data_IF_683746673866
#
_entry.id   IF_683746673866
#
_cell.length_a   1.000
_cell.length_b   1.000
_cell.length_c   1.000
_cell.angle_alpha   90.00
_cell.angle_beta   90.00
_cell.angle_gamma   90.00
#
_symmetry.space_group_name_H-M   'P 1'
#
loop_
_entity.id
_entity.type
_entity.pdbx_description
1 polymer ?
#
# COMPACT_ATOMS: atom_id res chain seq x y z
N UNK A 1 6.45 20.29 -15.33
CA UNK A 1 5.84 19.72 -14.52
C UNK A 1 4.97 18.20 -15.16
N UNK A 2 5.36 17.28 -14.04
CA UNK A 2 4.34 15.88 -14.54
C UNK A 2 3.03 15.76 -14.37
N UNK A 3 2.26 15.14 -15.80
CA UNK A 3 1.06 15.34 -15.57
C UNK A 3 0.27 14.38 -14.52
N UNK A 4 1.18 13.38 -13.72
CA UNK A 4 0.44 13.03 -12.51
C UNK A 4 1.19 13.11 -11.39
N UNK A 5 0.53 12.84 -10.34
CA UNK A 5 1.65 12.83 -8.75
C UNK A 5 2.96 11.79 -8.81
N UNK A 6 3.65 12.59 -8.14
CA UNK A 6 4.86 11.36 -7.85
C UNK A 6 5.05 11.00 -6.64
N UNK A 7 5.05 9.55 -6.10
CA UNK A 7 4.55 9.23 -4.52
C UNK A 7 6.07 9.77 -3.89
N UNK A 8 7.35 9.63 -4.79
CA UNK A 8 8.85 10.04 -4.20
C UNK A 8 8.77 11.61 -3.80
N UNK A 9 7.53 12.61 -4.44
CA UNK A 9 7.79 13.49 -3.92
C UNK A 9 6.60 14.18 -2.86
N UNK A 10 5.06 13.41 -2.80
CA UNK A 10 4.10 14.00 -2.22
C UNK A 10 4.22 12.74 -0.85
N UNK A 11 5.35 12.15 -0.81
CA UNK A 11 5.41 10.74 0.56
C UNK A 11 6.82 11.66 1.31
N UNK A 12 7.43 12.71 1.17
CA UNK A 12 8.91 13.46 1.11
C UNK A 12 8.26 13.51 3.07
N UNK A 13 9.39 13.32 3.46
CA UNK A 13 9.53 13.96 5.19
C UNK A 13 10.49 14.78 5.54
N UNK A 14 10.44 15.64 6.02
CA UNK A 14 11.53 16.83 6.47
C UNK A 14 11.63 16.50 7.84
N UNK A 15 13.13 16.23 8.21
CA UNK A 15 13.68 16.20 9.89
C UNK A 15 13.36 17.60 10.38
N UNK A 16 12.47 17.57 11.39
CA UNK A 16 12.06 18.84 12.38
C UNK A 16 13.05 19.12 13.67
N UNK A 17 13.70 17.86 14.14
CA UNK A 17 14.43 17.67 15.28
C UNK A 17 14.57 16.11 15.46
N UNK A 18 15.97 16.17 15.96
CA UNK A 18 16.11 14.60 16.47
C UNK A 18 15.22 13.54 16.63
N UNK A 19 14.36 13.69 16.37
CA UNK A 19 13.03 12.52 16.70
C UNK A 19 11.97 12.58 16.05
N UNK A 20 11.29 14.08 15.31
CA UNK A 20 10.38 14.42 14.64
C UNK A 20 10.75 14.78 13.33
N UNK A 21 9.74 14.77 12.19
CA UNK A 21 9.41 14.59 11.38
C UNK A 21 7.91 14.86 10.98
N UNK A 22 8.33 16.26 9.89
CA UNK A 22 7.07 16.63 9.15
C UNK A 22 6.63 15.90 7.58
N UNK A 23 5.57 15.48 7.48
CA UNK A 23 4.84 15.32 5.67
C UNK A 23 3.66 15.83 5.75
N UNK A 24 3.41 15.78 4.60
CA UNK A 24 2.08 16.84 4.11
C UNK A 24 1.28 15.67 3.30
N UNK A 25 0.32 15.29 3.60
CA UNK A 25 -0.44 13.89 2.74
C UNK A 25 -1.17 14.89 2.11
N UNK A 26 -1.22 14.20 0.83
CA UNK A 26 -1.46 15.23 -0.47
C UNK A 26 -2.95 14.43 -1.07
N UNK A 27 -3.74 15.42 -1.34
CA UNK A 27 -4.67 15.02 -2.14
C UNK A 27 -5.33 13.58 -3.40
N UNK A 28 -4.23 13.69 -4.00
CA UNK A 28 -4.42 12.76 -5.07
C UNK A 28 -3.74 11.15 -4.50
N UNK A 29 -3.49 11.43 -3.61
CA UNK A 29 -3.48 9.93 -2.65
C UNK A 29 -4.17 9.46 -1.93
N UNK A 30 -5.44 10.25 -1.88
CA UNK A 30 -6.93 9.77 -1.03
C UNK A 30 -7.95 8.88 -1.44
N UNK A 31 -8.11 8.15 -0.86
CA UNK A 31 -9.53 7.08 -0.98
C UNK A 31 -10.84 8.07 -1.21
N UNK A 32 -11.08 8.73 -2.00
CA UNK A 32 -12.40 9.75 -1.22
C UNK A 32 -11.65 10.69 -0.43
N UNK A 33 -11.67 11.32 0.70
CA UNK A 33 -11.26 12.01 1.45
C UNK A 33 -10.01 11.47 2.46
N UNK A 34 -10.13 10.28 2.50
CA UNK A 34 -9.02 9.70 3.30
C UNK A 34 -7.46 9.21 2.46
N UNK A 35 -6.68 9.86 2.78
CA UNK A 35 -5.23 9.09 1.98
C UNK A 35 -4.96 7.94 2.50
N UNK A 36 -4.67 6.87 1.02
CA UNK A 36 -4.53 5.54 1.42
C UNK A 36 -3.34 5.27 2.24
N UNK A 37 -3.84 3.96 2.82
CA UNK A 37 -2.92 3.90 4.11
C UNK A 37 -1.45 2.98 3.36
N UNK A 38 -1.10 2.42 2.38
CA UNK A 38 -0.25 2.30 1.86
C UNK A 38 0.55 3.16 1.30
N UNK A 39 -0.22 4.63 0.77
CA UNK A 39 0.73 6.14 0.56
C UNK A 39 1.23 6.35 2.12
N UNK A 40 0.20 5.97 3.20
CA UNK A 40 0.68 6.93 4.65
C UNK A 40 2.12 5.67 5.60
N UNK A 41 2.00 4.52 4.86
CA UNK A 41 2.80 3.29 5.25
C UNK A 41 4.06 3.38 4.40
N UNK A 42 4.36 4.53 3.47
CA UNK A 42 5.68 5.12 2.51
C UNK A 42 6.01 5.88 3.70
N UNK A 43 5.01 7.08 4.05
CA UNK A 43 6.02 8.00 4.61
C UNK A 43 6.98 7.64 6.04
N UNK A 44 6.38 6.40 6.79
CA UNK A 44 6.60 5.96 7.78
C UNK A 44 8.20 5.01 7.39
N UNK A 45 8.22 4.13 6.30
CA UNK A 45 9.32 3.57 5.80
C UNK A 45 10.20 4.63 5.79
N UNK A 46 10.21 5.90 5.12
CA UNK A 46 10.69 7.02 4.61
C UNK A 46 11.07 7.80 5.61
N UNK A 47 10.48 7.76 7.05
CA UNK A 47 10.77 8.42 8.63
C UNK A 47 11.99 7.09 8.64
N UNK A 48 11.19 5.83 8.87
CA UNK A 48 12.41 4.95 9.56
C UNK A 48 13.77 4.92 8.73
N UNK A 49 13.81 4.94 7.73
CA UNK A 49 14.90 5.29 6.52
C UNK A 49 16.14 6.49 6.99
N UNK A 50 15.26 7.53 6.87
CA UNK A 50 16.00 8.77 7.12
C UNK A 50 16.65 8.84 8.98
N UNK A 51 15.50 7.94 9.77
CA UNK A 51 15.70 8.12 11.11
C UNK A 51 17.55 7.56 11.67
N UNK A 52 17.40 5.83 10.77
CA UNK A 52 18.45 5.34 10.96
C UNK A 52 19.74 5.48 9.60
N UNK A 53 19.35 5.68 8.73
CA UNK A 53 20.61 6.58 7.58
C UNK A 53 21.57 6.64 8.62
N UNK A 54 22.34 7.19 9.56
CA UNK A 54 22.65 7.65 10.28
C UNK A 54 23.66 6.56 10.78
N UNK A 55 22.84 5.76 11.16
CA UNK A 55 23.66 4.20 12.09
C UNK A 55 23.80 3.10 10.88
N UNK A 56 24.02 3.69 9.69
CA UNK A 56 24.52 3.06 8.90
C UNK A 56 23.27 1.63 8.33
N UNK A 57 22.05 1.59 8.63
CA UNK A 57 20.71 0.72 8.84
C UNK A 57 19.34 1.42 7.82
N UNK A 58 19.73 1.71 6.83
CA UNK A 58 18.86 2.75 6.24
C UNK A 58 17.43 1.75 5.97
N UNK A 59 17.73 0.57 5.70
CA UNK A 59 16.60 -0.17 4.66
C UNK A 59 15.35 -1.09 5.44
N UNK A 60 14.36 -0.39 5.53
CA UNK A 60 13.18 -1.13 6.08
C UNK A 60 13.04 -2.64 5.54
N UNK A 61 13.17 -3.77 6.35
CA UNK A 61 12.74 -4.86 6.00
C UNK A 61 11.70 -5.40 7.06
N UNK A 62 11.27 -5.24 7.54
CA UNK A 62 9.84 -5.89 8.98
C UNK A 62 8.95 -4.08 8.97
N UNK A 63 7.95 -4.38 8.78
CA UNK A 63 7.21 -3.22 9.46
C UNK A 63 5.47 -3.81 9.68
N UNK A 64 5.02 -3.21 10.71
CA UNK A 64 3.87 -3.78 11.12
C UNK A 64 2.95 -1.92 11.73
N UNK A 65 2.16 -1.64 10.90
CA UNK A 65 1.06 -0.67 11.43
C UNK A 65 -0.30 -1.00 11.88
N UNK A 66 -0.59 0.01 12.42
CA UNK A 66 -2.04 0.17 13.04
C UNK A 66 -2.72 1.20 13.15
N UNK A 67 -4.21 1.60 12.63
CA UNK A 67 -4.40 2.49 11.78
C UNK A 67 -5.60 2.73 13.23
N UNK A 68 -5.28 4.04 13.41
CA UNK A 68 -6.13 4.28 14.89
C UNK A 68 -7.12 5.05 14.23
N UNK A 69 -7.22 5.74 13.28
CA UNK A 69 -8.16 6.83 12.74
C UNK A 69 -7.79 7.31 11.51
N UNK A 70 -8.56 7.63 10.89
CA UNK A 70 -9.06 7.75 9.56
C UNK A 70 -7.89 9.13 9.12
N UNK A 71 -6.98 9.36 8.37
CA UNK A 71 -5.98 10.91 8.35
C UNK A 71 -6.60 11.69 7.17
N UNK A 72 -5.90 12.54 7.29
CA UNK A 72 -6.63 13.55 6.51
C UNK A 72 -5.81 14.48 5.88
N UNK A 73 -5.73 14.59 4.52
CA UNK A 73 -4.88 15.42 3.52
C UNK A 73 -4.63 16.91 4.43
N UNK A 74 -3.36 17.09 4.14
CA UNK A 74 -2.89 18.43 5.12
C UNK A 74 -1.12 17.89 5.99
N UNK A 75 -1.23 18.74 6.71
CA UNK A 75 0.14 19.13 7.51
C UNK A 75 0.19 17.54 8.46
N UNK A 76 0.94 16.55 9.08
CA UNK A 76 1.03 15.18 9.84
C UNK A 76 2.47 15.61 10.80
N UNK A 77 2.47 15.00 11.63
CA UNK A 77 3.82 15.08 12.47
C UNK A 77 4.23 13.54 12.54
N UNK A 78 5.46 13.05 12.37
CA UNK A 78 5.43 11.81 12.70
C UNK A 78 6.91 11.53 14.21
N UNK A 79 6.70 11.03 15.28
CA UNK A 79 7.33 10.91 16.09
C UNK A 79 8.17 9.69 16.29
N UNK A 80 9.00 9.61 16.07
CA UNK A 80 9.78 8.49 16.41
C UNK A 80 10.60 8.31 17.88
N UNK A 81 10.21 6.79 18.41
CA UNK A 81 10.83 6.32 19.87
C UNK A 81 11.33 5.17 19.13
N UNK A 82 12.93 4.94 19.45
CA UNK A 82 13.52 3.92 19.60
C UNK A 82 13.50 3.11 20.71
N UNK A 83 12.99 1.79 20.04
CA UNK A 83 12.89 0.61 20.94
C UNK A 83 13.66 -0.34 21.09
N UNK A 84 14.47 -0.27 20.31
CA UNK A 84 16.11 -1.42 19.84
C UNK A 84 16.78 -0.69 19.12
N UNK A 85 18.05 -0.61 19.48
CA UNK A 85 19.42 -0.55 18.70
C UNK A 85 20.02 -1.37 18.94
N UNK A 86 20.20 -1.98 17.48
CA UNK A 86 21.31 -3.12 17.42
C UNK A 86 22.53 -3.02 16.31
N UNK A 87 23.22 -3.78 16.19
CA UNK A 87 24.80 -3.29 15.70
C UNK A 87 24.22 -3.79 14.23
N UNK A 88 23.28 -5.02 14.20
CA UNK A 88 22.97 -5.33 12.54
C UNK A 88 21.15 -5.08 12.24
N UNK A 89 20.97 -4.68 13.88
CA UNK A 89 19.26 -4.73 13.03
C UNK A 89 18.62 -3.21 14.60
N UNK A 90 17.83 -2.22 14.14
CA UNK A 90 17.25 -1.43 14.67
C UNK A 90 15.82 -1.75 14.64
N UNK A 91 14.86 -0.94 15.52
CA UNK A 91 13.48 -0.86 15.80
C UNK A 91 12.91 -0.13 16.10
N UNK A 92 12.28 1.04 15.60
CA UNK A 92 11.28 1.78 15.92
C UNK A 92 10.56 1.96 15.94
N UNK A 93 9.86 2.60 17.22
CA UNK A 93 7.75 2.91 17.25
C UNK A 93 8.06 4.28 16.41
N UNK A 94 7.26 4.54 15.61
CA UNK A 94 6.76 5.73 14.95
C UNK A 94 5.28 5.91 15.35
N UNK A 95 4.80 7.27 15.48
CA UNK A 95 3.76 7.44 16.03
C UNK A 95 2.99 8.74 15.01
N UNK A 96 2.30 8.67 13.78
CA UNK A 96 1.45 9.64 13.46
C UNK A 96 0.77 10.28 14.01
N UNK A 97 0.87 11.64 13.76
CA UNK A 97 -0.19 12.90 14.61
C UNK A 97 -0.59 13.61 13.75
N UNK A 98 -1.84 14.50 13.86
CA UNK A 98 -2.73 15.10 12.66
C UNK A 98 -3.78 15.79 14.12
N UNK A 99 -3.98 16.90 13.47
CA UNK A 99 -4.79 17.80 14.40
C UNK A 99 -4.14 18.28 15.85
N UNK A 100 -4.40 19.09 15.99
CA UNK A 100 -3.63 19.90 17.35
C UNK A 100 -2.04 20.48 17.49
N UNK A 101 -1.95 20.04 16.40
CA UNK A 101 -0.18 20.57 15.64
C UNK A 101 0.27 21.98 16.42
N UNK A 102 1.48 21.89 16.46
CA UNK A 102 2.06 23.20 17.11
C UNK A 102 2.81 23.33 15.96
N UNK A 103 3.24 24.79 16.12
CA UNK A 103 4.00 25.48 14.83
C UNK A 103 5.93 25.75 15.38
N UNK A 104 5.85 24.96 17.08
CA UNK A 104 7.37 24.61 17.41
C UNK A 104 7.16 23.21 17.91
N UNK A 105 8.80 23.20 18.22
CA UNK A 105 8.90 21.99 18.89
C UNK A 105 8.07 22.35 20.47
N UNK A 106 7.29 21.26 20.75
CA UNK A 106 7.44 19.23 20.38
C UNK A 106 6.66 19.22 19.58
N UNK A 107 6.06 20.09 18.70
CA UNK A 107 5.26 19.90 17.30
C UNK A 107 4.05 19.21 17.11
N UNK A 108 3.46 18.83 18.64
CA UNK A 108 2.58 18.03 18.94
C UNK A 108 2.10 18.92 20.54
N UNK A 109 0.61 18.36 20.37
CA UNK A 109 0.37 18.79 21.72
C UNK A 109 -0.59 17.62 22.53
N UNK A 110 -1.41 18.13 23.65
CA UNK A 110 -2.16 16.84 24.35
C UNK A 110 -3.79 17.07 23.82
N UNK A 111 -3.59 17.97 22.40
CA UNK A 111 -4.55 17.98 21.74
C UNK A 111 -4.31 16.94 20.33
N UNK A 112 -3.47 16.63 20.38
CA UNK A 112 -3.18 16.10 19.09
C UNK A 112 -3.49 14.64 19.32
N UNK A 113 -3.75 14.48 18.13
CA UNK A 113 -4.46 12.89 17.65
C UNK A 113 -3.40 12.00 17.04
N UNK A 114 -3.61 10.46 17.49
CA UNK A 114 -2.92 9.73 17.04
C UNK A 114 -3.54 9.11 15.64
N UNK A 115 -3.33 9.04 14.85
CA UNK A 115 -3.95 8.70 13.32
C UNK A 115 -3.26 6.89 13.41
N UNK A 116 -2.14 7.18 12.89
CA UNK A 116 -1.53 5.57 12.75
C UNK A 116 0.01 5.57 13.40
N UNK A 117 -0.06 4.53 14.09
CA UNK A 117 1.19 3.67 15.11
C UNK A 117 1.89 2.79 13.71
N UNK A 118 3.50 2.71 13.91
CA UNK A 118 3.73 1.53 13.72
C UNK A 118 5.37 1.19 14.62
N UNK A 119 5.50 -0.45 14.57
CA UNK A 119 7.00 -0.81 14.58
C UNK A 119 7.79 -0.61 13.03
N UNK A 120 8.70 -0.41 13.05
CA UNK A 120 9.71 -0.84 11.94
C UNK A 120 10.81 -1.43 11.99
N UNK A 121 11.40 -2.45 11.38
CA UNK A 121 12.99 -3.11 11.74
C UNK A 121 13.51 -2.58 11.03
N UNK A 122 15.07 -1.63 10.65
CA UNK A 122 15.83 -1.68 9.84
C UNK A 122 17.45 -2.55 9.84
N UNK A 123 17.76 -2.49 8.75
CA UNK A 123 19.15 -3.38 8.37
C UNK A 123 19.94 -2.61 7.36
N UNK A 124 21.23 -2.89 7.09
CA UNK A 124 21.40 -2.87 5.88
C UNK A 124 21.52 -3.72 5.24
N UNK A 125 20.61 -3.96 3.96
CA UNK A 125 19.93 -5.54 3.18
C UNK A 125 21.32 -5.97 2.42
N UNK A 126 22.39 -4.92 1.54
CA UNK A 126 23.13 -5.55 1.17
C UNK A 126 24.45 -6.35 1.86
N UNK A 127 24.16 -6.20 3.25
CA UNK A 127 25.35 -6.49 4.09
C UNK A 127 24.90 -7.39 4.39
N UNK A 128 23.77 -8.28 4.45
CA UNK A 128 23.59 -9.31 4.94
C UNK A 128 23.82 -10.42 4.24
N UNK A 129 24.25 -11.83 5.23
CA UNK A 129 24.85 -12.59 5.03
C UNK A 129 23.80 -13.89 6.05
N UNK A 130 23.81 -15.08 5.29
CA UNK A 130 22.82 -16.07 6.24
C UNK A 130 22.78 -17.14 5.15
N UNK A 131 21.48 -18.35 5.84
CA UNK A 131 21.24 -19.47 5.02
C UNK A 131 20.79 -18.93 4.00
N UNK A 132 21.20 -19.28 2.79
CA UNK A 132 19.91 -19.15 1.52
C UNK A 132 19.14 -20.71 1.15
N UNK A 133 18.23 -21.49 1.08
CA UNK A 133 17.46 -22.57 1.08
C UNK A 133 15.95 -22.50 0.07
N UNK A 134 16.19 -23.35 -0.84
CA UNK A 134 15.32 -23.59 -1.61
C UNK A 134 14.04 -23.99 -0.68
N UNK A 135 12.81 -23.23 -0.38
CA UNK A 135 11.57 -23.47 -0.15
C UNK A 135 10.20 -24.47 -0.45
N UNK A 136 10.37 -24.30 -1.75
CA UNK A 136 9.89 -25.12 -2.67
C UNK A 136 8.19 -24.32 -3.43
N UNK A 137 8.28 -22.67 -2.72
CA UNK A 137 7.07 -22.02 -2.45
C UNK A 137 6.55 -22.20 -4.32
N UNK A 138 5.29 -22.21 -4.15
CA UNK A 138 4.87 -22.26 -5.55
C UNK A 138 3.16 -21.45 -5.92
N UNK A 139 2.97 -20.70 -6.45
CA UNK A 139 1.72 -20.46 -6.86
C UNK A 139 0.60 -21.31 -7.35
N UNK A 140 -0.15 -21.08 -6.62
CA UNK A 140 -1.09 -22.07 -6.88
C UNK A 140 -2.09 -21.12 -7.93
N UNK A 141 -2.40 -22.28 -9.02
CA UNK A 141 -2.81 -21.58 -10.58
C UNK A 141 -2.26 -20.32 -10.65
N UNK A 142 -0.99 -20.23 -11.26
CA UNK A 142 -0.12 -18.83 -11.53
C UNK A 142 -0.65 -18.22 -12.73
N UNK A 143 -0.68 -16.38 -13.03
CA UNK A 143 -0.89 -16.01 -13.98
C UNK A 143 -0.74 -16.42 -15.42
N UNK A 144 -1.30 -16.13 -16.50
CA UNK A 144 -0.55 -16.39 -17.32
C UNK A 144 0.73 -15.26 -17.78
N UNK A 145 2.25 -15.11 -18.44
CA UNK A 145 3.22 -15.11 -19.03
C UNK A 145 2.72 -13.42 -19.42
N UNK A 146 3.76 -12.90 -19.31
CA UNK A 146 3.60 -11.27 -19.39
C UNK A 146 5.02 -10.79 -20.51
N UNK A 147 4.57 -10.09 -21.42
CA UNK A 147 5.17 -9.15 -21.81
C UNK A 147 5.27 -7.45 -21.63
N UNK A 148 6.28 -7.34 -20.71
CA UNK A 148 6.35 -5.74 -20.02
C UNK A 148 6.60 -4.71 -21.03
N UNK A 149 7.10 -5.16 -21.94
CA UNK A 149 7.03 -3.58 -23.19
C UNK A 149 6.00 -3.32 -23.82
N UNK A 150 5.02 -4.94 -24.39
CA UNK A 150 3.61 -4.19 -24.59
C UNK A 150 2.37 -4.58 -23.53
N UNK A 151 2.84 -4.27 -22.40
CA UNK A 151 1.77 -4.59 -21.63
C UNK A 151 1.43 -2.72 -21.45
N UNK A 152 2.73 -1.91 -21.33
CA UNK A 152 2.86 -0.50 -21.19
C UNK A 152 1.96 0.35 -21.95
N UNK A 153 1.96 -0.83 -23.85
CA UNK A 153 0.98 0.28 -24.81
C UNK A 153 -0.24 -0.66 -25.24
N UNK A 154 -0.66 -1.48 -23.80
CA UNK A 154 -2.14 -2.53 -24.12
C UNK A 154 -2.19 -3.45 -25.17
N UNK A 155 -1.22 -4.06 -25.45
CA UNK A 155 -0.71 -4.63 -26.84
C UNK A 155 -0.27 -6.35 -25.80
N UNK A 156 -0.05 -6.90 -24.85
CA UNK A 156 0.10 -8.07 -24.26
C UNK A 156 -1.12 -9.39 -25.08
N UNK A 157 -1.27 -10.17 -25.01
CA UNK A 157 -2.28 -11.03 -25.46
C UNK A 157 -2.76 -11.43 -24.16
N UNK A 158 -2.19 -11.28 -23.09
CA UNK A 158 -2.99 -12.34 -22.06
C UNK A 158 -3.57 -11.33 -20.91
N UNK A 159 -3.05 -10.05 -20.99
CA UNK A 159 -3.20 -9.19 -20.06
C UNK A 159 -3.93 -7.95 -20.62
N UNK A 160 -4.76 -6.92 -19.34
CA UNK A 160 -5.40 -5.71 -20.11
C UNK A 160 -4.67 -4.79 -19.16
N UNK A 161 -5.11 -3.45 -19.29
CA UNK A 161 -4.92 -2.68 -18.08
C UNK A 161 -6.66 -2.70 -17.55
N UNK A 162 -6.51 -2.81 -16.03
CA UNK A 162 -7.90 -2.79 -15.36
C UNK A 162 -8.63 -1.42 -15.37
N UNK A 163 -10.07 -2.20 -15.08
CA UNK A 163 -10.90 -0.88 -15.52
C UNK A 163 -12.29 -1.19 -14.42
N UNK A 164 -12.05 -0.60 -13.27
CA UNK A 164 -13.71 -0.97 -12.31
C UNK A 164 -14.46 0.04 -12.39
N UNK A 165 -15.81 0.14 -11.73
CA UNK A 165 -16.39 1.11 -11.83
C UNK A 165 -15.75 2.54 -10.73
N UNK A 166 -15.11 1.48 -9.91
CA UNK A 166 -14.64 2.29 -8.77
C UNK A 166 -13.22 3.33 -8.99
N UNK A 167 -12.79 2.88 -10.26
CA UNK A 167 -11.82 3.72 -10.76
C UNK A 167 -12.16 5.11 -11.70
N UNK A 168 -13.47 5.29 -12.06
CA UNK A 168 -14.18 6.36 -12.76
C UNK A 168 -14.33 7.39 -11.62
N UNK A 169 -14.20 7.39 -10.22
CA UNK A 169 -14.44 8.24 -9.27
C UNK A 169 -13.53 8.20 -8.44
N UNK A 170 -12.70 7.26 -8.39
CA UNK A 170 -11.37 7.44 -6.88
C UNK A 170 -10.38 8.28 -7.88
N UNK A 171 -10.07 8.78 -7.54
CA UNK A 171 -8.54 9.66 -8.18
C UNK A 171 -7.14 9.18 -7.92
N UNK A 172 -7.33 7.81 -6.87
CA UNK A 172 -5.90 7.65 -6.58
C UNK A 172 -5.74 6.76 -7.53
N UNK A 173 -6.25 6.01 -8.50
CA UNK A 173 -5.79 5.20 -9.30
C UNK A 173 -5.72 5.99 -10.92
N UNK A 174 -5.23 7.13 -10.85
CA UNK A 174 -4.92 8.18 -11.77
C UNK A 174 -3.25 7.86 -11.36
N UNK A 175 -2.61 7.32 -10.05
CA UNK A 175 -1.15 7.28 -9.94
C UNK A 175 -0.83 6.38 -10.50
N UNK A 176 -1.21 5.34 -10.27
CA UNK A 176 -0.66 3.85 -10.84
C UNK A 176 -1.70 3.03 -11.53
N UNK A 177 -0.99 2.78 -13.08
CA UNK A 177 -1.12 1.76 -13.75
C UNK A 177 -1.58 0.22 -13.60
N UNK A 178 -3.02 -0.64 -13.11
CA UNK A 178 -2.92 -1.52 -13.07
C UNK A 178 -3.86 -1.82 -14.25
N UNK A 179 -3.10 -3.70 -14.17
CA UNK A 179 -3.08 -4.57 -15.15
C UNK A 179 -3.67 -6.03 -14.74
N UNK A 180 -4.57 -6.58 -15.21
CA UNK A 180 -4.94 -7.63 -14.77
C UNK A 180 -5.22 -8.64 -16.56
N UNK A 181 -5.33 -9.95 -15.44
CA UNK A 181 -5.41 -11.60 -16.81
C UNK A 181 -6.80 -11.04 -17.69
N UNK A 182 -6.70 -11.34 -18.66
CA UNK A 182 -8.25 -11.20 -19.33
C UNK A 182 -8.37 -12.29 -19.25
N UNK A 183 -8.21 -13.53 -18.74
CA UNK A 183 -8.96 -14.82 -17.84
C UNK A 183 -8.41 -14.50 -17.11
N UNK A 184 -9.64 -14.40 -16.19
CA UNK A 184 -9.62 -14.56 -14.60
C UNK A 184 -9.46 -15.73 -13.70
N UNK A 185 -8.93 -15.44 -13.07
CA UNK A 185 -8.40 -16.55 -11.93
C UNK A 185 -9.58 -17.25 -11.31
N UNK A 186 -9.46 -18.47 -11.41
CA UNK A 186 -10.43 -19.57 -10.73
C UNK A 186 -11.06 -19.37 -9.57
N UNK A 187 -10.19 -18.97 -8.70
CA UNK A 187 -10.48 -18.62 -7.27
C UNK A 187 -10.64 -17.32 -7.00
N UNK A 188 -12.60 -16.79 -6.59
CA UNK A 188 -12.86 -15.57 -6.54
C UNK A 188 -12.35 -14.50 -5.83
N UNK A 189 -11.67 -14.90 -4.75
CA UNK A 189 -10.37 -13.93 -3.94
C UNK A 189 -9.35 -14.10 -3.98
N UNK A 190 -9.10 -14.15 -5.05
CA UNK A 190 -7.34 -14.06 -5.82
C UNK A 190 -7.51 -13.39 -7.08
N UNK A 191 -6.43 -12.41 -7.13
CA UNK A 191 -6.05 -11.18 -8.04
C UNK A 191 -4.56 -11.13 -8.51
N UNK A 192 -3.89 -11.14 -9.76
CA UNK A 192 -2.96 -10.68 -9.88
C UNK A 192 -2.84 -9.74 -10.52
N UNK A 193 -1.79 -8.40 -10.25
CA UNK A 193 -1.98 -7.25 -11.07
C UNK A 193 -0.44 -6.95 -10.93
N UNK A 194 -0.66 -6.69 -12.45
CA UNK A 194 0.74 -5.66 -12.84
C UNK A 194 0.78 -4.44 -12.65
N UNK A 195 1.34 -3.78 -12.08
CA UNK A 195 1.64 -2.48 -11.66
C UNK A 195 2.60 -1.52 -12.31
N UNK A 196 3.14 0.02 -12.44
CA UNK A 196 4.03 0.89 -12.67
C UNK A 196 3.24 2.42 -12.21
N UNK A 197 4.40 3.17 -11.91
CA UNK A 197 3.48 4.59 -11.49
C UNK A 197 2.71 5.31 -12.84
N UNK A 198 1.93 5.95 -12.92
CA UNK A 198 1.27 6.80 -13.88
C UNK A 198 2.51 8.00 -14.19
N UNK A 199 3.19 8.28 -13.51
CA UNK A 199 3.77 9.80 -13.59
C UNK A 199 5.54 9.03 -14.25
N UNK A 200 5.38 7.53 -14.58
CA UNK A 200 6.50 6.80 -15.20
C UNK A 200 7.97 6.91 -13.99
N UNK A 201 7.51 7.26 -12.55
CA UNK A 201 8.10 7.17 -11.29
C UNK A 201 8.50 5.48 -11.04
N UNK A 202 9.64 5.14 -10.50
CA UNK A 202 10.61 3.61 -10.43
C UNK A 202 9.95 3.30 -8.83
N UNK A 203 9.28 2.34 -8.79
CA UNK A 203 9.34 2.06 -7.08
C UNK A 203 10.36 1.54 -6.71
N UNK A 204 10.92 2.41 -5.65
CA UNK A 204 11.85 2.03 -5.07
C UNK A 204 11.61 1.15 -3.06
N UNK A 205 12.46 1.04 -2.65
CA UNK A 205 12.11 -0.24 -1.06
C UNK A 205 11.38 0.87 0.12
N UNK A 206 11.59 2.59 -0.25
CA UNK A 206 9.98 2.88 0.48
C UNK A 206 8.92 3.10 0.06
N UNK A 207 8.80 3.18 -1.60
CA UNK A 207 7.73 3.11 -2.15
C UNK A 207 6.49 1.29 -1.82
N UNK A 208 7.44 0.58 -1.45
CA UNK A 208 6.27 -0.98 -0.81
C UNK A 208 5.20 -0.95 0.14
N UNK A 209 5.19 -0.04 0.68
CA UNK A 209 4.24 0.42 1.52
C UNK A 209 2.74 0.52 0.92
N UNK A 210 2.94 1.35 -0.29
CA UNK A 210 2.00 2.02 -1.35
C UNK A 210 1.66 0.90 -2.19
N UNK A 211 2.89 0.08 -3.19
CA UNK A 211 2.63 -1.44 -3.25
C UNK A 211 1.82 -2.01 -2.72
N UNK A 212 1.91 -2.59 -1.35
CA UNK A 212 1.40 -3.58 -0.62
C UNK A 212 0.13 -3.64 -0.68
N UNK A 213 -0.94 -1.89 -0.29
CA UNK A 213 -1.90 -1.72 -0.34
C UNK A 213 -2.79 -1.21 -1.58
N UNK A 214 -2.06 -1.38 -2.76
CA UNK A 214 -3.17 -1.30 -4.05
C UNK A 214 -4.13 -2.29 -4.33
N UNK A 215 -3.63 -3.78 -4.15
CA UNK A 215 -4.52 -4.56 -4.02
C UNK A 215 -5.51 -5.04 -3.41
N UNK A 216 -5.56 -4.53 -1.70
CA UNK A 216 -6.45 -5.68 -1.05
C UNK A 216 -7.67 -4.41 -0.90
N UNK A 217 -8.01 -3.41 -1.82
CA UNK A 217 -9.78 -2.78 -1.43
C UNK A 217 -10.09 -3.62 -2.55
N UNK A 218 -9.49 -3.95 -3.48
CA UNK A 218 -9.66 -4.68 -4.87
C UNK A 218 -10.36 -5.99 -4.65
N UNK A 219 -10.15 -7.10 -3.35
CA UNK A 219 -10.33 -8.26 -3.59
C UNK A 219 -11.91 -8.30 -3.04
N UNK A 220 -12.68 -7.42 -2.56
CA UNK A 220 -14.27 -7.52 -2.25
C UNK A 220 -14.82 -7.19 -3.91
N UNK A 221 -14.47 -6.11 -4.07
CA UNK A 221 -15.00 -5.54 -6.06
C UNK A 221 -14.72 -7.02 -7.15
N UNK A 222 -13.68 -8.18 -6.68
CA UNK A 222 -13.96 -9.04 -7.74
C UNK A 222 -15.25 -9.86 -7.50
N UNK A 223 -16.58 -9.35 -6.42
CA UNK A 223 -17.68 -10.50 -6.21
C UNK A 223 -18.93 -9.44 -6.43
N UNK A 224 -18.15 -8.73 -7.00
CA UNK A 224 -18.70 -7.30 -7.87
C UNK A 224 -20.11 -8.25 -9.09
N UNK A 225 -21.23 -8.09 -9.32
CA UNK A 225 -21.88 -8.10 -10.35
C UNK A 225 -21.29 -7.44 -11.51
N UNK A 226 -21.30 -8.19 -12.73
CA UNK A 226 -21.13 -7.35 -14.16
C UNK A 226 -21.66 -6.98 -14.60
N UNK A 227 -23.49 -7.20 -14.56
CA UNK A 227 -24.87 -6.61 -15.03
C UNK A 227 -25.02 -5.89 -13.91
N UNK A 228 -25.42 -4.54 -14.47
CA UNK A 228 -26.25 -3.47 -13.05
C UNK A 228 -27.51 -4.39 -12.97
N UNK A 229 -28.25 -4.61 -13.54
CA UNK A 229 -29.55 -5.45 -13.08
C UNK A 229 -29.35 -6.59 -12.52
N UNK A 230 -28.17 -7.09 -12.11
CA UNK A 230 -27.64 -8.86 -12.07
C UNK A 230 -29.02 -8.48 -10.41
N UNK A 231 -29.22 -9.66 -10.23
CA UNK A 231 -30.22 -10.28 -8.94
C UNK A 231 -28.92 -10.14 -7.73
N UNK A 232 -28.86 -9.48 -6.73
CA UNK A 232 -28.20 -9.75 -5.29
C UNK A 232 -27.72 -10.92 -4.96
N UNK A 233 -26.62 -11.51 -5.69
CA UNK A 233 -26.06 -13.02 -4.96
C UNK A 233 -26.39 -13.37 -3.79
N UNK A 234 -26.86 -14.40 -2.90
CA UNK A 234 -26.65 -14.74 -1.54
C UNK A 234 -25.20 -14.20 -0.76
N UNK A 235 -25.62 -13.45 0.31
CA UNK A 235 -24.28 -12.71 0.37
C UNK A 235 -23.48 -11.81 0.27
N UNK A 236 -24.10 -11.53 -1.34
CA UNK A 236 -23.32 -10.70 -2.25
C UNK A 236 -24.07 -9.36 -2.00
N UNK A 237 -23.54 -8.59 -3.02
CA UNK A 237 -24.26 -6.82 -2.97
C UNK A 237 -24.29 -6.26 -4.28
N UNK A 238 -25.22 -5.39 -4.42
CA UNK A 238 -25.87 -5.07 -5.57
C UNK A 238 -24.99 -4.55 -6.52
N UNK A 239 -24.61 -4.01 -7.78
CA UNK A 239 -23.94 -3.75 -8.46
C UNK A 239 -23.34 -2.26 -8.07
N UNK A 240 -24.52 -1.40 -7.54
CA UNK A 240 -24.50 0.14 -7.24
C UNK A 240 -24.04 0.13 -5.79
N UNK A 241 -23.39 -1.12 -5.13
CA UNK A 241 -23.42 -0.62 -3.70
C UNK A 241 -21.91 -0.15 -4.26
N UNK A 242 -21.99 1.27 -2.78
CA UNK A 242 -20.41 1.50 -2.79
C UNK A 242 -20.15 0.96 -1.20
N UNK A 243 -18.53 0.68 -1.27
CA UNK A 243 -17.99 0.02 0.02
C UNK A 243 -16.82 1.21 0.22
N UNK A 244 -16.14 1.53 1.58
CA UNK A 244 -15.13 1.64 1.83
C UNK A 244 -14.81 0.48 2.64
N UNK A 245 -13.28 1.13 2.14
CA UNK A 245 -12.07 -0.57 2.73
C UNK A 245 -11.19 0.33 4.23
N UNK A 246 -11.64 0.45 4.97
CA UNK A 246 -10.13 0.72 6.08
C UNK A 246 -9.69 -0.52 6.16
N UNK A 247 -8.01 -0.21 6.42
CA UNK A 247 -7.43 -1.58 6.60
C UNK A 247 -7.60 -1.16 8.46
N UNK A 248 -7.03 -2.07 8.80
CA UNK A 248 -7.44 -2.26 10.64
C UNK A 248 -5.88 -2.45 11.05
N UNK A 249 -5.14 -3.09 10.40
CA UNK A 249 -3.75 -3.44 10.57
C UNK A 249 -2.94 -3.81 8.97
N UNK A 250 -1.84 -3.77 8.85
CA UNK A 250 -1.25 -4.21 7.83
C UNK A 250 0.38 -4.58 8.42
N UNK A 251 1.09 -5.50 7.82
CA UNK A 251 2.38 -5.71 7.97
C UNK A 251 2.84 -5.66 6.84
N UNK A 252 4.60 -5.77 6.53
CA UNK A 252 5.24 -5.64 5.27
C UNK A 252 6.33 -6.24 5.54
N UNK A 253 6.86 -7.46 4.87
CA UNK A 253 8.02 -8.48 4.96
C UNK A 253 9.06 -8.05 3.56
N UNK A 254 9.91 -7.25 4.07
CA UNK A 254 10.94 -7.55 2.57
C UNK A 254 11.78 -8.64 2.57
N UNK A 255 11.97 -9.46 1.61
CA UNK A 255 12.78 -10.22 1.49
C UNK A 255 13.64 -10.43 0.20
N UNK A 256 13.67 -8.94 -0.68
CA UNK A 256 14.50 -8.31 -1.63
C UNK A 256 14.60 -6.61 -1.68
N UNK A 257 15.96 -6.18 -1.77
CA UNK A 257 16.05 -5.13 -1.73
C UNK A 257 15.92 -4.71 -3.00
N UNK A 258 14.93 -3.77 -3.44
CA UNK A 258 14.96 -3.31 -4.93
C UNK A 258 16.28 -2.36 -5.25
N UNK A 259 16.20 -2.27 -5.98
CA UNK A 259 17.82 -1.39 -7.10
C UNK A 259 17.62 0.13 -6.74
N UNK A 260 18.61 0.71 -6.61
CA UNK A 260 18.77 2.11 -5.83
C UNK A 260 17.68 3.13 -6.81
N UNK A 261 18.01 2.48 -8.04
CA UNK A 261 17.44 3.26 -9.41
C UNK A 261 15.86 2.84 -9.59
N UNK A 262 15.32 1.57 -8.63
CA UNK A 262 14.07 1.67 -8.29
C UNK A 262 13.71 0.27 -9.25
N UNK A 263 12.56 -0.19 -9.46
CA UNK A 263 11.55 -1.19 -10.70
C UNK A 263 10.80 -0.17 -11.06
N UNK A 264 10.43 -0.09 -12.51
CA UNK A 264 9.14 0.55 -13.01
C UNK A 264 8.45 -0.87 -12.91
N UNK A 265 8.49 -1.88 -13.28
CA UNK A 265 6.94 -2.93 -12.85
C UNK A 265 7.81 -3.83 -11.70
N UNK A 266 6.03 -3.94 -10.60
CA UNK A 266 5.86 -4.68 -9.78
C UNK A 266 5.00 -5.80 -10.14
N UNK A 267 4.68 -6.85 -9.70
CA UNK A 267 3.62 -8.02 -9.79
C UNK A 267 3.13 -8.02 -8.39
N UNK A 268 1.97 -7.78 -8.01
CA UNK A 268 1.14 -8.62 -6.84
C UNK A 268 0.41 -10.13 -7.10
N UNK A 269 0.35 -10.19 -6.59
CA UNK A 269 -0.41 -11.38 -6.04
C UNK A 269 -1.12 -10.86 -4.54
N UNK A 270 -2.45 -10.86 -4.81
CA UNK A 270 -3.53 -10.77 -3.40
C UNK A 270 -4.50 -11.56 -3.62
N UNK A 271 -4.59 -11.96 -2.46
CA UNK A 271 -6.17 -12.81 -2.16
C UNK A 271 -6.61 -12.88 -0.25
N UNK A 272 -7.49 -12.96 -0.10
CA UNK A 272 -8.45 -13.75 0.96
C UNK A 272 -8.42 -14.63 1.34
N UNK A 273 -8.65 -15.47 2.65
CA UNK A 273 -8.59 -16.69 2.84
C UNK A 273 -10.15 -16.40 3.27
N UNK A 274 -10.68 -15.13 4.19
CA UNK A 274 -12.27 -15.78 4.53
C UNK A 274 -12.70 -14.12 4.29
N UNK A 275 -13.68 -14.27 4.05
CA UNK A 275 -14.39 -12.30 3.77
C UNK A 275 -15.89 -12.74 4.00
N UNK A 276 -15.59 -12.09 5.78
CA UNK A 276 -17.36 -12.25 6.87
C UNK A 276 -17.40 -11.26 7.09
N UNK A 277 -18.66 -10.73 7.32
CA UNK A 277 -19.42 -10.02 8.60
C UNK A 277 -18.64 -8.36 7.94
N UNK A 278 -18.62 -7.98 7.08
CA UNK A 278 -17.67 -7.02 6.73
C UNK A 278 -16.16 -7.01 7.13
N UNK A 279 -15.27 -8.19 7.21
CA UNK A 279 -14.04 -7.94 7.84
C UNK A 279 -13.25 -9.38 6.72
N UNK A 280 -12.50 -8.95 6.24
CA UNK A 280 -11.68 -9.48 5.83
C UNK A 280 -9.84 -9.41 5.80
N UNK A 281 -9.35 -10.57 5.71
CA UNK A 281 -7.88 -10.55 5.37
C UNK A 281 -7.51 -10.06 4.05
N UNK A 282 -6.43 -9.85 4.34
CA UNK A 282 -5.54 -9.64 2.04
C UNK A 282 -3.90 -10.03 2.34
N UNK A 283 -3.64 -11.17 1.70
CA UNK A 283 -2.42 -11.53 1.83
C UNK A 283 -1.97 -10.96 0.65
N UNK A 284 -0.84 -10.35 0.52
CA UNK A 284 -0.15 -9.86 -0.49
C UNK A 284 0.86 -10.35 -1.09
N UNK A 285 1.64 -10.79 -2.29
CA UNK A 285 2.91 -11.29 -2.37
C UNK A 285 3.27 -10.52 -3.54
N UNK A 286 4.15 -9.45 -3.41
CA UNK A 286 4.98 -8.67 -4.20
C UNK A 286 5.97 -9.51 -4.55
N UNK A 287 6.55 -9.12 -6.49
CA UNK A 287 6.74 -9.58 -6.93
C UNK A 287 7.97 -8.61 -8.07
N UNK A 288 8.73 -8.85 -8.45
CA UNK A 288 9.59 -8.21 -9.66
C UNK A 288 9.39 -8.77 -10.74
N UNK A 289 9.99 -7.70 -11.87
CA UNK A 289 9.80 -7.71 -13.25
C UNK A 289 10.35 -9.73 -13.49
N UNK A 290 11.02 -10.19 -12.76
CA UNK A 290 11.59 -11.62 -13.30
C UNK A 290 10.96 -12.92 -12.60
N UNK A 291 10.13 -12.21 -11.41
CA UNK A 291 9.32 -13.22 -10.60
C UNK A 291 10.08 -13.66 -9.68
N UNK A 292 10.67 -12.78 -8.90
CA UNK A 292 11.45 -13.51 -8.21
C UNK A 292 10.56 -12.41 -6.78
N UNK A 293 10.16 -13.05 -5.19
CA UNK A 293 9.68 -12.64 -4.45
C UNK A 293 10.44 -11.55 -4.02
N UNK A 294 9.58 -10.20 -3.50
CA UNK A 294 10.67 -9.19 -3.16
C UNK A 294 9.73 -8.53 -1.86
N UNK A 295 8.67 -8.82 -1.71
CA UNK A 295 8.27 -8.75 0.04
C UNK A 295 6.90 -9.74 0.31
N UNK A 296 6.60 -10.12 0.91
CA UNK A 296 4.93 -9.77 1.84
C UNK A 296 4.00 -9.25 2.73
N UNK A 297 3.60 -9.46 2.41
CA UNK A 297 2.11 -8.32 3.08
C UNK A 297 1.12 -9.28 3.64
N UNK A 298 0.66 -8.40 5.05
CA UNK A 298 -0.81 -9.15 5.87
C UNK A 298 -1.61 -8.00 6.31
N UNK A 299 -3.06 -8.02 6.47
CA UNK A 299 -4.21 -7.30 6.08
C UNK A 299 -5.36 -7.63 6.32
N UNK A 300 -5.51 -6.92 7.89
CA UNK A 300 -6.53 -7.19 8.40
C UNK A 300 -7.55 -5.98 7.60
N UNK A 301 -8.39 -6.11 7.30
CA UNK A 301 -9.39 -4.86 6.97
C UNK A 301 -10.62 -5.49 6.91
N UNK A 302 -11.56 -3.85 7.17
CA UNK A 302 -12.95 -4.15 6.75
C UNK A 302 -13.73 -3.60 5.27
N UNK A 303 -15.06 -4.46 5.02
CA UNK A 303 -15.43 -3.72 4.61
C UNK A 303 -16.74 -2.65 4.36
N UNK A 304 -16.84 -1.52 4.54
CA UNK A 304 -18.22 -1.54 5.62
C UNK A 304 -18.52 -0.03 4.58
N UNK A 305 -19.74 0.37 4.70
CA UNK A 305 -20.57 1.09 4.13
C UNK A 305 -19.72 2.34 3.33
N UNK A 306 -19.73 2.84 2.53
CA UNK A 306 -19.05 4.33 1.72
C UNK A 306 -19.11 4.97 1.92
N UNK A 307 -20.75 5.20 2.62
CA UNK A 307 -20.90 6.64 3.26
C UNK A 307 -20.47 6.84 4.44
N UNK A 308 -19.27 6.21 5.47
CA UNK A 308 -18.97 6.55 5.95
C UNK A 308 -17.49 7.30 6.07
N UNK A 309 -17.28 7.54 4.79
CA UNK A 309 -15.88 8.18 3.81
C UNK A 309 -16.48 9.17 2.50
N UNK A 310 -17.28 8.97 2.07
CA UNK A 310 -17.76 9.53 0.90
C UNK A 310 -19.14 10.24 1.28
N UNK A 311 -19.39 10.47 2.28
CA UNK A 311 -20.84 11.04 2.91
C UNK A 311 -22.17 10.49 1.93
N UNK A 312 -23.41 10.73 2.81
CA UNK A 312 -24.58 10.49 2.10
C UNK A 312 -24.24 10.93 0.06
N UNK A 313 -23.08 10.44 -0.61
CA UNK A 313 -23.97 10.81 -1.78
C UNK A 313 -24.77 8.87 -2.23
N UNK A 314 -25.70 9.29 -3.56
CA UNK A 314 -26.46 8.40 -3.82
C UNK A 314 -25.65 6.91 -4.23
N UNK A 315 -26.32 5.83 -4.36
CA UNK A 315 -26.22 4.89 -5.66
C UNK A 315 -24.70 5.23 -6.33
N UNK A 316 -23.93 3.97 -6.94
CA UNK A 316 -22.91 4.74 -7.84
C UNK A 316 -23.32 5.35 -8.70
#
# INVERSE_FOLDING_TARGET
MTKHPSLEIDSRVTQLDATTFAANLTKPFCVGTVPNGGYVASIFLRVASAYLTPRNQPDPFAGHWQFLNATHAGPAVLVVEEVKTGRATSVVHVTLYQEGLTSSSPWISDKSKKMVVAYITNTRLELEKGVTLPTGFEIKEPPPPVDLERLSTNGDPNWKKLQLVIMDFLRIFDNVELYTPKKQSPLPATWDLWMRMASGERFTTSSLGYVADAGPPLLVETFRPTDPDAPIPEGGFAFDKKFWYPTVTMSLEVKKALPLEGEEWLRIRVAAKVVQNGRYDAEVVIFDGAGDVVALSNHVALAVDGERNFGRSGKL
#
